data_IF_833019412618
#
_entry.id   IF_833019412618
#
_cell.length_a   1.000
_cell.length_b   1.000
_cell.length_c   1.000
_cell.angle_alpha   90.00
_cell.angle_beta   90.00
_cell.angle_gamma   90.00
#
_symmetry.space_group_name_H-M   'P 1'
#
loop_
_entity.id
_entity.type
_entity.pdbx_description
1 polymer ?
#
# COMPACT_ATOMS: atom_id res chain seq x y z
N UNK A 1 0.53 10.80 -14.94
CA UNK A 1 2.30 10.10 -15.36
C UNK A 1 3.15 9.96 -13.62
N UNK A 2 2.40 10.76 -12.70
CA UNK A 2 2.93 10.36 -11.36
C UNK A 2 2.23 9.59 -10.35
N UNK A 3 0.76 8.78 -10.96
CA UNK A 3 -0.47 8.40 -10.16
C UNK A 3 0.25 6.90 -9.21
N UNK A 4 1.22 6.34 -9.96
CA UNK A 4 2.12 5.53 -9.44
C UNK A 4 2.74 6.17 -8.05
N UNK A 5 3.61 6.46 -8.11
CA UNK A 5 4.13 7.35 -7.03
C UNK A 5 3.15 7.96 -5.93
N UNK A 6 2.13 9.22 -6.51
CA UNK A 6 1.15 9.56 -5.49
C UNK A 6 0.64 8.40 -4.94
N UNK A 7 -0.16 7.68 -5.16
CA UNK A 7 -1.03 6.27 -4.62
C UNK A 7 0.30 5.55 -3.70
N UNK A 8 1.68 4.64 -3.56
CA UNK A 8 2.39 4.73 -3.34
C UNK A 8 2.78 5.40 -1.93
N UNK A 9 2.85 6.69 -2.35
CA UNK A 9 3.01 7.55 -0.95
C UNK A 9 1.98 7.75 -0.13
N UNK A 10 0.89 7.70 -0.52
CA UNK A 10 -0.46 7.58 0.29
C UNK A 10 -0.77 6.63 1.03
N UNK A 11 -0.10 5.43 0.51
CA UNK A 11 -0.14 4.23 1.16
C UNK A 11 0.72 3.99 2.29
N UNK A 12 2.04 4.32 2.23
CA UNK A 12 2.90 4.56 3.30
C UNK A 12 2.42 5.13 3.91
N UNK A 13 1.67 6.75 3.88
CA UNK A 13 1.36 7.37 5.31
C UNK A 13 0.22 6.66 6.02
N UNK A 14 -0.98 5.69 5.27
CA UNK A 14 -1.72 4.97 5.54
C UNK A 14 -1.21 4.01 6.56
N UNK A 15 0.11 3.27 6.39
CA UNK A 15 0.51 2.32 7.19
C UNK A 15 1.32 2.79 8.40
N UNK A 16 1.87 3.87 8.19
CA UNK A 16 2.88 4.60 9.53
C UNK A 16 1.26 5.36 10.38
N UNK A 17 0.45 5.71 9.75
CA UNK A 17 -0.97 6.32 10.72
C UNK A 17 -1.75 4.74 11.45
N UNK A 18 -1.55 3.95 10.79
CA UNK A 18 -2.17 2.70 11.38
C UNK A 18 -1.43 2.29 12.39
N UNK A 19 0.15 1.77 12.19
CA UNK A 19 1.25 1.77 13.18
C UNK A 19 0.86 2.82 14.44
N UNK A 20 0.71 3.93 14.27
CA UNK A 20 0.17 4.95 15.20
C UNK A 20 -1.05 4.56 15.98
N UNK A 21 -1.81 3.85 15.47
CA UNK A 21 -2.85 3.94 16.44
C UNK A 21 -2.79 2.18 16.90
N UNK A 22 -1.72 1.91 16.16
CA UNK A 22 -1.67 0.30 17.05
C UNK A 22 -2.47 -1.37 15.95
N UNK A 23 -2.52 -0.46 14.91
CA UNK A 23 -3.31 -1.73 14.46
C UNK A 23 -2.35 -1.78 13.52
N UNK A 24 -2.21 -3.44 13.06
CA UNK A 24 -1.08 -3.52 12.10
C UNK A 24 -1.37 -3.47 10.21
N UNK A 25 -0.90 -3.55 9.44
CA UNK A 25 -1.24 -3.33 7.83
C UNK A 25 -0.24 -4.07 6.96
N UNK A 26 -0.60 -4.28 6.19
CA UNK A 26 0.16 -4.83 4.66
C UNK A 26 -0.07 -4.80 3.57
N UNK A 27 0.88 -4.18 2.67
CA UNK A 27 0.65 -3.84 1.29
C UNK A 27 0.42 -5.02 0.33
N UNK A 28 -0.71 -5.03 -0.21
CA UNK A 28 -0.60 -6.67 -1.27
C UNK A 28 -0.77 -5.62 -2.78
N UNK A 29 0.05 -6.26 -3.13
CA UNK A 29 0.61 -5.85 -4.88
C UNK A 29 -0.57 -6.71 -5.95
N UNK A 30 -1.88 -6.58 -5.60
CA UNK A 30 -2.29 -6.82 -6.54
C UNK A 30 -4.01 -6.02 -7.25
N UNK A 31 -4.09 -4.78 -6.69
CA UNK A 31 -5.01 -3.78 -6.87
C UNK A 31 -5.38 -3.27 -8.10
N UNK A 32 -3.84 -3.39 -9.32
CA UNK A 32 -3.58 -3.25 -10.88
C UNK A 32 -4.69 -4.64 -11.64
N UNK A 33 -4.41 -5.40 -11.46
CA UNK A 33 -4.88 -6.39 -12.30
C UNK A 33 -6.28 -6.32 -11.91
N UNK A 34 -6.76 -6.57 -10.42
CA UNK A 34 -7.90 -6.62 -9.96
C UNK A 34 -8.76 -5.45 -9.98
N UNK A 35 -8.62 -4.45 -10.54
CA UNK A 35 -9.10 -2.96 -11.29
C UNK A 35 -9.35 -3.11 -12.63
N UNK A 36 -8.61 -3.51 -13.12
CA UNK A 36 -8.20 -3.76 -14.51
C UNK A 36 -9.53 -4.60 -15.03
N UNK A 37 -9.50 -5.40 -14.09
CA UNK A 37 -10.73 -6.61 -14.62
C UNK A 37 -12.05 -5.90 -14.55
N UNK A 38 -12.85 -6.76 -15.47
CA UNK A 38 -14.42 -6.21 -15.64
C UNK A 38 -14.97 -6.29 -14.55
N UNK A 39 -14.64 -7.13 -13.24
CA UNK A 39 -15.90 -7.39 -12.48
C UNK A 39 -15.02 -6.01 -11.13
N UNK A 40 -13.59 -5.85 -11.33
CA UNK A 40 -13.33 -4.79 -10.69
C UNK A 40 -13.67 -3.14 -11.02
N UNK A 41 -13.57 -3.16 -12.53
CA UNK A 41 -14.34 -2.10 -12.64
C UNK A 41 -15.85 -1.40 -12.81
N UNK A 42 -16.76 -2.71 -12.54
CA UNK A 42 -17.89 -3.08 -12.15
C UNK A 42 -17.92 -2.42 -10.57
N UNK A 43 -17.42 -2.61 -9.66
CA UNK A 43 -17.23 -3.00 -8.10
C UNK A 43 -16.81 -1.15 -8.46
N UNK A 44 -16.12 -0.54 -9.08
CA UNK A 44 -15.91 0.60 -9.17
C UNK A 44 -16.89 1.76 -9.44
N UNK A 45 -17.78 1.46 -10.52
CA UNK A 45 -18.95 1.78 -11.04
C UNK A 45 -20.06 1.78 -10.34
N UNK A 46 -20.22 0.98 -9.13
CA UNK A 46 -21.19 0.57 -8.17
C UNK A 46 -20.81 1.30 -6.55
N UNK A 47 -19.51 1.38 -6.52
CA UNK A 47 -19.18 2.66 -5.18
C UNK A 47 -19.36 3.52 -5.72
N UNK A 48 -19.65 4.33 -7.33
CA UNK A 48 -19.34 5.97 -7.69
C UNK A 48 -18.11 6.01 -8.32
N UNK A 49 -17.23 5.49 -8.80
CA UNK A 49 -16.32 6.33 -8.91
C UNK A 49 -16.10 5.98 -10.84
N UNK A 50 -16.17 7.11 -11.01
CA UNK A 50 -16.30 7.46 -12.42
C UNK A 50 -15.07 7.82 -13.26
N UNK A 51 -14.59 7.64 -14.37
CA UNK A 51 -13.40 7.80 -14.74
C UNK A 51 -12.30 6.16 -15.32
N UNK A 52 -11.33 6.86 -15.56
CA UNK A 52 -10.55 5.90 -15.65
C UNK A 52 -9.69 5.84 -14.54
N UNK A 53 -9.23 4.60 -13.75
CA UNK A 53 -8.56 4.85 -12.49
C UNK A 53 -8.00 3.56 -12.43
N UNK A 54 -6.74 3.40 -11.83
CA UNK A 54 -5.57 2.06 -11.56
C UNK A 54 -5.43 2.00 -10.30
N UNK A 55 -5.61 0.74 -9.82
CA UNK A 55 -5.57 0.53 -8.92
C UNK A 55 -3.95 0.52 -8.67
N UNK A 56 -3.69 0.55 -7.39
CA UNK A 56 -2.35 0.72 -7.02
C UNK A 56 -1.57 -0.38 -5.72
N UNK A 57 -2.40 -0.81 -5.14
CA UNK A 57 -2.28 -1.11 -4.31
C UNK A 57 -3.56 -1.22 -3.00
N UNK A 58 -3.01 -2.64 -2.59
CA UNK A 58 -4.22 -2.88 -1.11
C UNK A 58 -3.48 -2.61 0.06
N UNK A 59 -4.07 -2.13 1.26
CA UNK A 59 -3.79 -1.98 2.30
C UNK A 59 -4.85 -2.74 3.33
N UNK A 60 -4.12 -3.68 3.62
CA UNK A 60 -4.76 -4.96 4.92
C UNK A 60 -4.36 -4.91 6.12
N UNK A 61 -5.78 -4.39 6.99
CA UNK A 61 -5.50 -3.70 8.34
C UNK A 61 -5.96 -5.32 8.96
N UNK A 62 -5.24 -4.96 10.31
CA UNK A 62 -5.84 -5.99 11.59
C UNK A 62 -4.78 -5.50 12.58
N UNK A 63 -4.97 -6.46 13.86
CA UNK A 63 -4.66 -6.71 15.04
C UNK A 63 -4.11 -7.82 15.12
N UNK A 64 -2.37 -7.36 15.52
CA UNK A 64 -1.84 -8.88 15.31
C UNK A 64 -1.74 -9.46 16.77
N UNK A 65 -1.70 -11.15 16.26
CA UNK A 65 -1.59 -12.32 17.28
C UNK A 65 -0.67 -12.52 17.39
N UNK A 66 0.05 -12.00 18.63
CA UNK A 66 1.43 -12.45 19.02
C UNK A 66 2.38 -11.58 18.66
N UNK A 67 3.50 -12.13 18.78
CA UNK A 67 4.88 -11.20 18.73
C UNK A 67 4.96 -10.47 17.04
N UNK A 68 5.66 -8.84 16.99
CA UNK A 68 5.95 -9.00 15.82
C UNK A 68 7.25 -9.81 15.67
N UNK A 69 7.65 -10.24 14.03
CA UNK A 69 9.17 -10.45 13.26
C UNK A 69 10.05 -9.75 13.78
N UNK A 70 11.17 -10.02 14.27
CA UNK A 70 12.34 -8.89 14.07
C UNK A 70 12.72 -8.64 12.86
N UNK A 71 12.91 -6.75 12.48
CA UNK A 71 13.69 -6.10 11.63
C UNK A 71 14.62 -6.89 11.24
N UNK A 72 14.86 -7.12 9.49
CA UNK A 72 15.85 -7.68 9.47
C UNK A 72 16.93 -6.83 9.37
N UNK A 73 18.22 -7.39 9.17
CA UNK A 73 19.61 -6.27 9.24
C UNK A 73 19.71 -5.53 7.98
N UNK A 74 20.10 -4.13 7.83
CA UNK A 74 20.04 -3.20 7.21
C UNK A 74 21.29 -4.10 6.59
N UNK A 75 21.09 -3.80 4.62
CA UNK A 75 21.98 -3.91 4.00
C UNK A 75 23.60 -2.84 3.72
N UNK A 76 24.53 -3.22 4.08
CA UNK A 76 25.69 -2.17 4.22
C UNK A 76 26.51 -1.62 2.78
N UNK A 77 26.70 -0.55 2.49
CA UNK A 77 27.13 -0.11 1.49
C UNK A 77 26.12 0.93 0.49
N UNK A 78 24.95 0.77 1.54
CA UNK A 78 23.97 1.70 0.83
C UNK A 78 23.44 3.14 1.71
N UNK A 79 24.28 3.79 2.09
CA UNK A 79 24.80 4.91 2.56
C UNK A 79 25.62 5.74 2.20
N UNK A 80 25.67 7.07 1.70
CA UNK A 80 27.29 7.19 1.51
C UNK A 80 26.66 8.73 1.58
N UNK A 81 28.52 9.52 2.66
CA UNK A 81 27.89 10.67 2.97
C UNK A 81 28.60 11.45 1.79
N UNK A 82 28.39 12.54 1.42
CA UNK A 82 29.03 13.68 0.82
C UNK A 82 29.75 14.91 1.42
N UNK A 83 31.22 15.55 1.91
CA UNK A 83 31.65 16.43 2.98
C UNK A 83 32.12 17.06 1.77
#
# INVERSE_FOLDING_TARGET
>A
PTHVYDGSLTMQNLMLAAHELGVSSCWIHRAKEEFDSEEGKELLRAAGVEGDYEGIGHCILGYADGEYPAAPERKEGRVFYID
#
